data_IF_841683298678
#
_entry.id   IF_841683298678
#
_cell.length_a   1.000
_cell.length_b   1.000
_cell.length_c   1.000
_cell.angle_alpha   90.00
_cell.angle_beta   90.00
_cell.angle_gamma   90.00
#
_symmetry.space_group_name_H-M   'P 1'
#
loop_
_entity.id
_entity.type
_entity.pdbx_description
1 polymer ?
#
# COMPACT_ATOMS: atom_id res chain seq x y z
N UNK A 1 -6.35 9.77 9.05
CA UNK A 1 -5.90 8.57 8.15
C UNK A 1 -5.93 9.58 6.77
N UNK A 2 -4.62 9.58 6.65
CA UNK A 2 -4.32 10.28 5.08
C UNK A 2 -3.40 10.08 4.18
N UNK A 3 -3.22 9.63 2.85
CA UNK A 3 -2.33 9.94 2.41
C UNK A 3 -1.95 11.04 1.67
N UNK A 4 -1.66 12.11 2.39
CA UNK A 4 -1.32 13.13 1.74
C UNK A 4 -1.87 13.74 0.95
N UNK A 5 -1.56 14.67 0.13
CA UNK A 5 -1.88 15.64 -1.19
C UNK A 5 -1.28 15.36 -1.96
N UNK A 6 0.07 14.58 -2.53
CA UNK A 6 0.83 14.71 -3.11
C UNK A 6 0.27 13.57 -4.04
N UNK A 7 1.65 12.63 -4.90
CA UNK A 7 1.52 11.83 -6.00
C UNK A 7 1.00 10.67 -5.78
N UNK A 8 1.48 10.13 -4.66
CA UNK A 8 0.95 8.91 -3.75
C UNK A 8 -0.90 8.85 -4.05
N UNK A 9 -1.07 10.14 -3.37
CA UNK A 9 -2.36 10.25 -2.70
C UNK A 9 -3.15 10.59 -4.39
N UNK A 10 -2.94 11.22 -5.42
CA UNK A 10 -3.21 11.30 -6.93
C UNK A 10 -3.13 10.45 -7.47
N UNK A 11 -2.35 9.30 -7.46
CA UNK A 11 -2.20 7.58 -7.96
C UNK A 11 -3.50 6.95 -7.09
N UNK A 12 -3.63 7.41 -6.01
CA UNK A 12 -4.53 6.47 -5.39
C UNK A 12 -6.75 6.52 -5.53
N UNK A 13 -6.38 8.02 -5.36
CA UNK A 13 -7.60 9.11 -6.13
C UNK A 13 -7.55 8.51 -7.47
N UNK A 14 -7.21 8.39 -8.49
CA UNK A 14 -7.72 8.35 -9.83
C UNK A 14 -7.89 6.65 -10.13
N UNK A 15 -7.00 5.79 -8.99
CA UNK A 15 -7.03 4.48 -9.20
C UNK A 15 -8.90 3.99 -8.61
N UNK A 16 -8.72 4.24 -7.39
CA UNK A 16 -10.50 4.43 -7.14
C UNK A 16 -11.53 5.18 -7.95
N UNK A 17 -11.40 6.17 -8.36
CA UNK A 17 -11.97 6.81 -9.15
C UNK A 17 -12.08 6.11 -10.42
N UNK A 18 -11.01 5.29 -10.81
CA UNK A 18 -11.27 4.58 -11.78
C UNK A 18 -11.95 3.55 -11.94
N UNK A 19 -11.94 2.26 -10.68
CA UNK A 19 -12.96 1.46 -10.00
C UNK A 19 -14.08 1.75 -10.51
N UNK A 20 -14.13 2.87 -9.47
CA UNK A 20 -16.31 3.12 -9.54
C UNK A 20 -16.86 3.57 -10.82
N UNK A 21 -16.03 4.49 -11.82
CA UNK A 21 -16.71 4.45 -12.77
C UNK A 21 -16.45 3.24 -13.96
N UNK A 22 -16.00 2.21 -13.61
CA UNK A 22 -15.69 1.27 -14.33
C UNK A 22 -16.76 -0.56 -13.71
N UNK A 23 -17.15 0.55 -12.70
CA UNK A 23 -18.15 -0.69 -12.01
C UNK A 23 -17.48 -2.00 -11.82
N UNK A 24 -16.20 -2.27 -11.23
CA UNK A 24 -15.25 -3.34 -11.22
C UNK A 24 -15.55 -3.71 -10.05
N UNK A 25 -16.16 -4.94 -9.73
CA UNK A 25 -15.53 -5.64 -8.72
C UNK A 25 -14.51 -6.40 -8.08
N UNK A 26 -13.64 -5.07 -7.59
CA UNK A 26 -12.30 -6.02 -7.35
C UNK A 26 -11.91 -4.62 -6.08
N UNK A 27 -10.98 -5.59 -5.25
CA UNK A 27 -10.22 -5.09 -3.74
C UNK A 27 -8.95 -3.86 -4.23
N UNK A 28 -9.48 -2.87 -3.74
CA UNK A 28 -8.15 -1.97 -4.26
C UNK A 28 -8.02 -1.11 -3.21
N UNK A 29 -6.68 -0.84 -3.04
CA UNK A 29 -5.89 -0.23 -1.67
C UNK A 29 -5.00 0.64 -1.71
N UNK A 30 -4.24 1.27 -1.19
CA UNK A 30 -2.78 1.91 -1.30
C UNK A 30 -1.65 1.76 0.24
N UNK A 31 -1.14 1.55 0.11
CA UNK A 31 0.48 1.29 1.33
C UNK A 31 1.43 2.44 1.47
N UNK A 32 1.68 2.81 2.02
CA UNK A 32 3.02 3.90 2.52
C UNK A 32 4.28 2.82 3.51
N UNK A 33 5.07 3.06 2.67
CA UNK A 33 6.49 1.86 3.92
C UNK A 33 7.42 3.31 4.18
N UNK A 34 7.85 2.57 5.18
CA UNK A 34 9.03 3.34 5.68
C UNK A 34 9.97 3.29 4.34
N UNK A 35 10.96 4.43 4.97
CA UNK A 35 12.75 4.62 3.93
C UNK A 35 13.14 3.55 4.14
N UNK A 36 14.26 2.93 2.97
CA UNK A 36 15.35 2.20 3.37
C UNK A 36 16.36 2.49 4.50
N UNK A 37 17.04 2.11 5.04
CA UNK A 37 17.87 2.42 6.03
C UNK A 37 19.15 3.20 5.64
N UNK A 38 19.53 2.55 4.27
CA UNK A 38 20.25 3.10 3.37
C UNK A 38 19.73 4.80 3.25
N UNK A 39 19.06 5.18 2.98
CA UNK A 39 18.19 6.14 2.52
C UNK A 39 17.89 6.95 3.86
N UNK A 40 18.63 6.98 5.24
CA UNK A 40 18.37 7.53 6.05
C UNK A 40 19.69 7.60 7.10
N UNK A 41 20.71 7.31 6.37
CA UNK A 41 21.99 7.39 6.58
C UNK A 41 22.40 9.12 6.91
N UNK A 42 22.30 9.77 6.63
CA UNK A 42 22.27 11.34 7.29
C UNK A 42 21.05 11.78 7.90
N UNK A 43 20.03 10.92 7.99
CA UNK A 43 18.72 11.65 8.45
C UNK A 43 18.41 10.67 9.64
N UNK A 44 17.84 11.31 10.97
CA UNK A 44 17.01 10.60 12.13
C UNK A 44 15.95 10.02 11.95
N UNK A 45 15.09 9.76 10.53
CA UNK A 45 14.18 9.72 9.91
C UNK A 45 13.93 7.59 10.10
N UNK A 46 12.90 7.31 10.82
CA UNK A 46 12.52 5.87 11.05
C UNK A 46 12.71 5.57 9.38
N UNK A 47 13.32 4.00 9.62
CA UNK A 47 13.42 3.12 8.23
C UNK A 47 13.18 1.98 8.54
N UNK A 48 12.61 1.05 7.54
CA UNK A 48 12.32 0.05 7.73
C UNK A 48 13.14 -1.13 6.63
N UNK A 49 14.13 -2.07 7.00
CA UNK A 49 14.83 -2.91 5.67
C UNK A 49 13.78 -3.51 4.43
N UNK A 50 14.59 -3.58 3.88
CA UNK A 50 13.51 -4.49 2.23
C UNK A 50 13.31 -5.08 2.80
N UNK A 51 13.82 -6.35 3.32
CA UNK A 51 13.33 -8.06 4.22
C UNK A 51 12.42 -8.05 4.68
N UNK A 52 11.99 -6.90 5.71
CA UNK A 52 10.57 -6.83 6.74
C UNK A 52 9.67 -6.13 6.00
N UNK A 53 9.93 -5.08 4.99
CA UNK A 53 8.81 -4.02 3.98
C UNK A 53 8.61 -5.71 3.06
N UNK A 54 9.01 -5.98 2.31
CA UNK A 54 8.92 -7.47 1.52
C UNK A 54 8.17 -8.35 2.42
N UNK A 55 8.43 -8.98 3.39
CA UNK A 55 7.12 -9.51 4.52
C UNK A 55 6.35 -9.37 4.87
N UNK A 56 6.40 -8.10 5.39
CA UNK A 56 4.98 -6.78 5.17
C UNK A 56 4.20 -7.48 3.92
N UNK A 57 4.41 -6.86 2.83
CA UNK A 57 3.13 -7.10 2.06
C UNK A 57 3.04 -8.44 1.39
N UNK A 58 4.02 -9.29 1.77
CA UNK A 58 3.18 -11.34 1.73
C UNK A 58 2.73 -10.67 2.31
N UNK A 59 2.38 -10.66 3.62
CA UNK A 59 1.18 -11.10 4.85
C UNK A 59 0.01 -10.26 4.40
N UNK A 60 0.49 -9.07 4.21
CA UNK A 60 -0.96 -8.72 3.74
C UNK A 60 -1.92 -9.20 2.25
N UNK A 61 -0.99 -9.37 1.13
CA UNK A 61 -1.80 -9.87 -0.01
C UNK A 61 -2.24 -11.40 0.44
N UNK A 62 -1.59 -12.50 1.20
CA UNK A 62 -2.29 -13.69 1.91
C UNK A 62 -3.26 -13.14 2.64
N UNK A 63 -2.97 -12.46 3.58
CA UNK A 63 -4.37 -11.65 4.40
C UNK A 63 -5.79 -11.49 3.51
N UNK A 64 -5.32 -10.61 2.24
CA UNK A 64 -6.90 -10.19 1.39
C UNK A 64 -6.93 -11.11 0.79
N UNK A 65 -6.05 -12.41 0.45
CA UNK A 65 -6.53 -13.54 -0.66
C UNK A 65 -7.66 -14.19 0.18
N UNK A 66 -7.06 -14.28 1.46
CA UNK A 66 -7.68 -15.16 2.21
C UNK A 66 -9.29 -14.68 2.43
N UNK A 67 -9.63 -13.54 2.69
CA UNK A 67 -10.35 -12.88 2.74
C UNK A 67 -11.32 -12.74 1.62
N UNK A 68 -10.51 -12.82 0.69
CA UNK A 68 -11.83 -12.73 -0.92
C UNK A 68 -11.81 -14.61 -1.30
N UNK A 69 -11.51 -15.33 -0.44
CA UNK A 69 -12.12 -16.84 -0.77
C UNK A 69 -13.16 -17.17 -0.01
N UNK A 70 -13.15 -16.29 1.41
CA UNK A 70 -14.44 -16.55 2.60
C UNK A 70 -15.53 -16.02 2.19
N UNK A 71 -15.83 -14.83 1.42
CA UNK A 71 -16.52 -14.11 0.99
C UNK A 71 -17.49 -14.34 -0.34
N UNK A 72 -17.04 -15.44 -0.78
CA UNK A 72 -18.21 -16.36 -1.38
C UNK A 72 -18.79 -17.36 -1.01
#
# INVERSE_FOLDING_TARGET
NTAGTYGCNQIFYHLMGFIERKGLDILAGFIHVPSLPEQTVESKLPSMSLDLTAKALEIVVETLSLRLRFED
#
